data_IF_397298561791
#
_entry.id   IF_397298561791
#
_cell.length_a   1.000
_cell.length_b   1.000
_cell.length_c   1.000
_cell.angle_alpha   90.00
_cell.angle_beta   90.00
_cell.angle_gamma   90.00
#
_symmetry.space_group_name_H-M   'P 1'
#
loop_
_entity.id
_entity.type
_entity.pdbx_description
1 polymer ?
#
# COMPACT_ATOMS: atom_id res chain seq x y z
N UNK A 1 -1.85 21.89 -4.05
CA UNK A 1 -1.44 20.95 -3.03
C UNK A 1 -0.66 19.96 -3.05
N UNK A 2 -0.07 19.63 -1.52
CA UNK A 2 0.76 19.22 -1.38
C UNK A 2 0.10 17.34 -0.79
N UNK A 3 0.61 16.72 -1.85
CA UNK A 3 0.10 15.45 -1.76
C UNK A 3 1.40 14.12 -1.23
N UNK A 4 0.99 13.31 -0.50
CA UNK A 4 1.56 12.20 -0.10
C UNK A 4 0.81 10.96 -0.53
N UNK A 5 1.61 9.93 -1.34
CA UNK A 5 1.23 8.36 -1.41
C UNK A 5 1.87 7.26 -0.53
N UNK A 6 0.82 6.39 0.36
CA UNK A 6 1.31 5.75 0.96
C UNK A 6 1.01 4.64 0.52
N UNK A 7 2.50 3.16 0.11
CA UNK A 7 1.95 1.90 -0.08
C UNK A 7 2.14 1.53 0.77
N UNK A 8 0.81 0.94 1.36
CA UNK A 8 1.11 -0.23 2.13
C UNK A 8 0.87 -1.77 2.56
N UNK A 9 1.61 -2.39 3.04
CA UNK A 9 1.48 -3.82 2.89
C UNK A 9 1.06 -4.17 4.09
N UNK A 10 -0.15 -5.31 4.21
CA UNK A 10 -0.58 -6.02 5.43
C UNK A 10 0.78 -6.99 5.96
N UNK A 11 0.48 -7.27 6.94
CA UNK A 11 1.08 -8.33 7.63
C UNK A 11 0.98 -10.21 6.76
N UNK A 12 1.47 -10.75 6.45
CA UNK A 12 1.41 -11.85 5.66
C UNK A 12 0.24 -12.86 6.08
N UNK A 13 0.25 -12.69 7.89
CA UNK A 13 -0.88 -14.12 8.26
C UNK A 13 -2.10 -13.01 8.50
N UNK A 14 -2.39 -11.65 8.05
CA UNK A 14 -3.88 -11.28 7.71
C UNK A 14 -4.58 -11.72 6.63
N UNK A 15 -5.63 -12.03 6.68
CA UNK A 15 -6.10 -11.71 5.49
C UNK A 15 -7.06 -10.70 4.91
N UNK A 16 -7.17 -10.16 3.75
CA UNK A 16 -7.59 -8.99 3.69
C UNK A 16 -8.73 -8.66 4.26
N UNK A 17 -9.76 -8.90 4.48
CA UNK A 17 -10.87 -8.18 5.40
C UNK A 17 -10.36 -8.44 7.17
N UNK A 18 -9.26 -8.82 7.23
CA UNK A 18 -8.92 -8.60 8.62
C UNK A 18 -8.30 -7.53 8.41
N UNK A 19 -7.12 -7.45 7.67
CA UNK A 19 -6.30 -6.21 7.26
C UNK A 19 -6.99 -4.80 6.97
N UNK A 20 -8.17 -4.49 6.07
CA UNK A 20 -9.32 -3.31 5.74
C UNK A 20 -9.82 -3.42 7.28
N UNK A 21 -10.49 -4.19 7.89
CA UNK A 21 -11.45 -4.21 9.09
C UNK A 21 -10.96 -3.57 9.82
N UNK A 22 -9.69 -4.03 10.52
CA UNK A 22 -8.50 -3.21 11.58
C UNK A 22 -7.96 -1.81 10.98
N UNK A 23 -7.60 -1.70 9.99
CA UNK A 23 -7.02 -0.52 9.27
C UNK A 23 -8.44 0.97 9.48
N UNK A 24 -9.59 0.36 9.04
CA UNK A 24 -10.90 1.47 8.71
C UNK A 24 -11.09 1.74 10.22
N UNK A 25 -11.33 0.50 10.97
CA UNK A 25 -12.29 0.69 12.18
C UNK A 25 -11.33 1.24 13.54
N UNK A 26 -9.96 1.26 13.43
CA UNK A 26 -9.24 1.00 14.88
C UNK A 26 -8.18 1.83 14.52
N UNK A 27 -7.32 1.97 13.56
CA UNK A 27 -5.84 2.40 12.89
C UNK A 27 -6.39 4.18 12.79
N UNK A 28 -6.98 4.10 11.44
CA UNK A 28 -8.41 5.43 11.09
C UNK A 28 -8.52 6.64 11.91
N UNK A 29 -9.56 6.05 12.69
CA UNK A 29 -10.22 6.57 13.85
C UNK A 29 -9.19 7.01 15.07
N UNK A 30 -8.02 6.34 15.13
CA UNK A 30 -7.47 6.69 16.09
C UNK A 30 -6.02 8.00 15.34
N UNK A 31 -5.63 7.50 13.94
CA UNK A 31 -4.59 8.61 13.23
C UNK A 31 -5.71 10.09 13.52
N UNK A 32 -6.91 9.99 13.29
CA UNK A 32 -7.39 11.33 13.16
C UNK A 32 -7.86 11.69 14.27
N UNK A 33 -7.61 10.77 15.91
CA UNK A 33 -8.06 11.73 17.05
C UNK A 33 -6.40 12.30 17.39
N UNK A 34 -5.39 11.76 16.77
CA UNK A 34 -3.85 12.12 17.53
C UNK A 34 -3.20 13.19 16.33
N UNK A 35 -4.38 13.60 15.55
CA UNK A 35 -3.98 14.44 14.30
C UNK A 35 -4.68 15.78 15.04
N UNK A 36 -5.94 15.46 15.43
CA UNK A 36 -6.65 16.49 15.99
C UNK A 36 -7.36 17.35 14.94
N UNK A 37 -8.49 18.32 15.14
CA UNK A 37 -9.23 19.03 14.20
C UNK A 37 -8.59 19.84 13.18
N UNK A 38 -7.39 20.33 14.10
CA UNK A 38 -7.14 21.77 13.43
C UNK A 38 -5.80 20.90 12.61
N UNK A 39 -5.59 19.59 12.60
CA UNK A 39 -4.33 19.60 11.97
C UNK A 39 -4.87 18.66 10.69
N UNK A 40 -6.38 18.28 10.44
CA UNK A 40 -6.72 17.27 9.34
C UNK A 40 -6.32 17.54 8.04
N UNK A 41 -5.48 16.68 7.35
CA UNK A 41 -5.59 16.62 5.64
C UNK A 41 -7.19 16.80 5.24
N UNK A 42 -6.63 17.39 3.84
CA UNK A 42 -8.00 17.72 3.23
C UNK A 42 -8.65 16.80 2.09
N UNK A 43 -7.47 15.70 2.19
CA UNK A 43 -8.21 14.31 1.91
C UNK A 43 -7.38 13.17 2.37
N UNK A 44 -8.23 12.48 2.73
CA UNK A 44 -7.33 11.30 3.24
C UNK A 44 -8.27 10.28 2.36
N UNK A 45 -7.63 9.26 1.49
CA UNK A 45 -8.16 8.53 0.71
C UNK A 45 -7.52 6.91 0.65
N UNK A 46 -8.33 6.02 0.99
CA UNK A 46 -7.78 4.62 0.80
C UNK A 46 -8.28 3.65 -0.28
N UNK A 47 -7.22 3.05 -1.18
CA UNK A 47 -7.71 2.28 -2.28
C UNK A 47 -7.14 0.95 -2.39
N UNK A 48 -7.64 -0.32 -1.69
CA UNK A 48 -7.27 -1.32 -1.64
C UNK A 48 -7.12 -2.27 -2.67
N UNK A 49 -6.34 -3.12 -2.52
CA UNK A 49 -5.81 -4.45 -3.81
C UNK A 49 -6.42 -5.11 -3.47
N UNK A 50 -7.21 -6.08 -4.63
CA UNK A 50 -8.21 -7.13 -4.25
C UNK A 50 -7.85 -8.04 -4.93
N UNK A 51 -6.19 -8.60 -4.13
CA UNK A 51 -5.18 -9.66 -5.68
C UNK A 51 -6.26 -10.99 -5.40
N UNK A 52 -7.57 -11.55 -4.74
CA UNK A 52 -8.47 -12.22 -4.30
C UNK A 52 -9.07 -12.60 -5.53
N UNK A 53 -9.58 -11.38 -5.89
CA UNK A 53 -10.60 -11.42 -6.83
C UNK A 53 -10.33 -12.03 -8.19
N UNK A 54 -11.24 -12.75 -8.73
CA UNK A 54 -10.76 -13.38 -9.73
C UNK A 54 -11.03 -12.69 -10.92
N UNK A 55 -11.86 -11.20 -11.10
CA UNK A 55 -11.56 -10.70 -12.37
C UNK A 55 -10.15 -9.98 -12.20
N UNK A 56 -9.24 -9.93 -11.02
CA UNK A 56 -7.76 -9.21 -10.92
C UNK A 56 -6.76 -9.85 -11.89
N UNK A 57 -7.10 -10.64 -12.74
CA UNK A 57 -5.75 -11.59 -13.49
C UNK A 57 -5.22 -10.34 -14.55
N UNK A 58 -4.27 -10.03 -14.21
CA UNK A 58 -2.91 -9.75 -15.53
C UNK A 58 -3.17 -10.64 -16.10
N UNK A 59 -3.59 -10.76 -17.49
CA UNK A 59 -3.17 -11.05 -18.54
C UNK A 59 -1.64 -10.71 -18.50
N UNK A 60 -0.53 -11.41 -18.31
CA UNK A 60 0.56 -11.49 -18.60
C UNK A 60 0.85 -11.73 -20.20
N UNK A 61 0.79 -11.10 -21.06
CA UNK A 61 1.38 -11.17 -22.07
C UNK A 61 2.92 -11.86 -21.32
N UNK A 62 3.07 -13.13 -21.70
CA UNK A 62 4.29 -13.93 -21.49
C UNK A 62 5.41 -13.16 -22.38
N UNK A 63 6.59 -12.83 -22.36
CA UNK A 63 7.75 -12.62 -22.99
C UNK A 63 8.97 -13.84 -23.21
N UNK A 64 9.52 -13.81 -24.22
CA UNK A 64 10.21 -14.51 -24.41
C UNK A 64 11.58 -13.44 -23.67
N UNK A 65 12.93 -14.79 -23.51
CA UNK A 65 13.94 -13.49 -23.14
C UNK A 65 14.74 -12.70 -23.91
N UNK A 66 13.92 -12.61 -25.20
CA UNK A 66 14.45 -11.23 -26.03
C UNK A 66 13.10 -9.92 -25.63
N UNK A 67 12.28 -10.52 -25.07
CA UNK A 67 11.06 -9.01 -25.06
C UNK A 67 10.06 -9.94 -25.24
N UNK A 68 10.00 -10.57 -26.23
CA UNK A 68 8.91 -10.27 -27.54
C UNK A 68 7.61 -10.94 -26.82
N UNK A 69 6.43 -10.88 -27.00
CA UNK A 69 4.74 -11.43 -26.57
C UNK A 69 5.00 -12.84 -27.45
N UNK A 70 4.61 -14.02 -26.46
CA UNK A 70 4.73 -14.98 -26.48
C UNK A 70 2.93 -15.66 -26.31
N UNK A 71 2.27 -15.89 -26.86
CA UNK A 71 1.16 -16.44 -26.68
C UNK A 71 1.05 -17.43 -25.51
N UNK A 72 -0.20 -16.96 -24.63
CA UNK A 72 -0.45 -18.12 -23.09
C UNK A 72 -1.32 -19.35 -24.14
N UNK A 73 -0.61 -20.35 -24.37
CA UNK A 73 -1.49 -22.02 -24.72
C UNK A 73 -1.32 -22.39 -23.55
N UNK A 74 -2.12 -22.94 -22.65
CA UNK A 74 -1.63 -24.08 -21.56
C UNK A 74 -1.41 -25.14 -22.44
N UNK A 75 -0.34 -25.28 -21.63
CA UNK A 75 0.37 -26.59 -22.07
C UNK A 75 0.44 -27.56 -20.63
N UNK A 76 -0.30 -28.11 -20.33
CA UNK A 76 0.23 -29.47 -19.66
C UNK A 76 1.53 -30.03 -19.64
N UNK A 77 2.59 -30.37 -18.40
CA UNK A 77 3.14 -31.34 -18.37
C UNK A 77 4.13 -30.99 -16.79
N UNK A 78 3.22 -32.53 -16.63
CA UNK A 78 3.92 -33.52 -15.38
C UNK A 78 5.64 -33.00 -14.98
N UNK A 79 6.06 -32.83 -13.79
CA UNK A 79 7.69 -32.68 -13.58
C UNK A 79 7.60 -32.66 -12.09
N UNK A 80 8.27 -33.37 -11.51
CA UNK A 80 8.72 -33.47 -10.03
C UNK A 80 10.31 -32.99 -10.37
N UNK A 81 10.52 -32.42 -8.96
CA UNK A 81 11.50 -32.39 -8.82
C UNK A 81 11.61 -30.82 -7.96
N UNK A 82 12.68 -31.20 -6.61
CA UNK A 82 13.07 -29.97 -5.26
C UNK A 82 14.38 -29.19 -5.94
N UNK A 83 13.68 -28.01 -6.30
CA UNK A 83 14.42 -26.30 -5.87
C UNK A 83 14.54 -25.50 -5.12
N UNK A 84 14.50 -25.32 -4.09
CA UNK A 84 14.71 -24.33 -2.94
C UNK A 84 13.95 -22.68 -3.37
N UNK A 85 13.13 -22.46 -3.67
CA UNK A 85 12.28 -21.63 -3.30
C UNK A 85 13.42 -20.27 -3.46
N UNK A 86 13.70 -20.22 -4.81
CA UNK A 86 13.91 -18.37 -5.29
C UNK A 86 12.77 -17.76 -5.26
N UNK A 87 12.41 -16.61 -4.12
CA UNK A 87 11.61 -15.95 -4.80
C UNK A 87 12.16 -14.84 -5.25
N UNK A 88 12.02 -15.34 -6.59
CA UNK A 88 11.63 -14.71 -7.84
C UNK A 88 10.90 -13.12 -7.25
N UNK A 89 11.49 -12.34 -7.17
CA UNK A 89 10.72 -11.19 -6.90
C UNK A 89 10.28 -10.91 -8.13
N UNK A 90 9.02 -10.98 -8.48
CA UNK A 90 8.69 -10.52 -9.89
C UNK A 90 8.41 -8.99 -10.12
N UNK A 91 8.95 -8.54 -11.12
CA UNK A 91 8.93 -7.01 -10.65
C UNK A 91 7.72 -6.21 -11.49
N UNK A 92 6.82 -7.17 -12.07
CA UNK A 92 5.97 -7.04 -12.55
C UNK A 92 4.58 -7.32 -11.63
N UNK A 93 4.87 -7.37 -10.53
CA UNK A 93 3.81 -7.90 -9.27
C UNK A 93 3.46 -6.28 -8.63
N UNK A 94 2.54 -5.52 -8.52
CA UNK A 94 2.33 -4.12 -7.70
C UNK A 94 2.28 -5.00 -6.30
N UNK A 95 3.15 -4.45 -5.34
CA UNK A 95 3.68 -5.03 -3.98
C UNK A 95 2.98 -4.35 -2.81
N UNK A 96 1.75 -4.30 -2.84
CA UNK A 96 0.98 -3.11 -1.41
C UNK A 96 -0.18 -3.98 -1.62
N UNK A 97 -1.04 -3.65 -0.21
CA UNK A 97 -2.15 -3.95 0.00
C UNK A 97 -2.97 -3.28 -0.21
N UNK A 98 -2.89 -1.73 -0.01
CA UNK A 98 -3.43 -0.35 -0.12
C UNK A 98 -2.67 0.81 -0.61
N UNK A 99 -3.22 1.55 -1.71
CA UNK A 99 -2.66 3.09 -1.76
C UNK A 99 -3.45 4.09 -0.78
N UNK A 100 -3.23 5.00 0.28
CA UNK A 100 -3.45 5.34 0.90
C UNK A 100 -2.61 7.19 0.22
N UNK A 101 -3.59 7.92 0.10
CA UNK A 101 -3.40 9.36 -0.70
C UNK A 101 -4.16 10.14 0.45
N UNK A 102 -2.80 11.00 0.60
CA UNK A 102 -2.87 12.43 1.92
C UNK A 102 -2.70 13.84 1.43
N UNK A 103 -3.90 14.66 1.49
CA UNK A 103 -3.49 15.98 0.66
C UNK A 103 -3.88 16.74 1.85
N UNK A 104 -2.75 17.30 1.60
CA UNK A 104 -2.53 18.86 2.35
C UNK A 104 -2.94 19.97 1.70
N UNK A 105 -2.90 21.26 2.50
CA UNK A 105 -3.13 22.65 1.85
C UNK A 105 -1.82 23.12 0.78
N UNK A 106 -0.42 23.04 2.03
CA UNK A 106 0.83 23.55 2.10
C UNK A 106 1.33 22.26 2.55
N UNK A 107 2.94 22.25 2.44
CA UNK A 107 3.97 21.87 3.20
C UNK A 107 3.75 21.82 5.13
N UNK A 108 3.78 23.29 5.22
CA UNK A 108 3.33 23.47 6.84
C UNK A 108 2.06 22.66 7.68
N UNK A 109 1.42 22.72 6.75
CA UNK A 109 0.10 21.53 7.28
C UNK A 109 0.20 20.20 7.23
N UNK A 110 1.01 19.71 6.13
CA UNK A 110 1.43 18.38 6.36
C UNK A 110 2.64 18.10 7.66
N UNK A 111 3.30 19.06 7.66
CA UNK A 111 4.71 19.01 9.13
C UNK A 111 3.80 18.94 10.42
N UNK A 112 2.73 20.36 10.67
CA UNK A 112 1.83 19.90 11.67
C UNK A 112 1.24 18.64 11.47
N UNK A 113 0.62 18.01 10.61
CA UNK A 113 0.12 16.86 10.91
C UNK A 113 1.00 15.87 11.08
N UNK A 114 2.29 15.45 10.71
CA UNK A 114 3.31 14.79 11.00
C UNK A 114 3.91 14.95 12.55
N UNK A 115 3.91 16.00 12.57
CA UNK A 115 4.23 16.38 14.29
C UNK A 115 3.31 15.70 15.08
N UNK A 116 2.15 15.69 14.75
CA UNK A 116 1.05 15.37 15.90
C UNK A 116 0.79 14.16 16.22
N UNK A 117 1.32 13.22 15.04
CA UNK A 117 1.05 12.07 14.99
C UNK A 117 1.96 11.05 15.17
N UNK A 118 3.37 11.89 15.12
CA UNK A 118 4.43 11.15 14.78
C UNK A 118 5.74 11.54 15.87
N UNK A 119 5.34 12.25 16.65
CA UNK A 119 6.09 12.80 17.85
C UNK A 119 5.71 12.05 19.11
N UNK A 120 6.63 12.20 20.28
CA UNK A 120 6.09 12.06 21.67
C UNK A 120 5.77 10.29 21.84
N UNK A 121 4.33 10.69 22.30
CA UNK A 121 3.84 9.51 23.12
C UNK A 121 3.22 9.19 21.91
N UNK A 122 2.42 9.92 20.94
CA UNK A 122 1.50 9.39 19.42
C UNK A 122 2.41 9.15 18.58
N UNK A 123 3.36 8.91 18.56
CA UNK A 123 4.52 8.79 17.98
C UNK A 123 4.74 7.03 18.11
N UNK A 124 4.91 6.81 19.46
CA UNK A 124 4.87 5.47 20.00
C UNK A 124 3.61 4.26 20.04
N UNK A 125 2.23 5.13 20.16
CA UNK A 125 0.99 4.40 19.93
C UNK A 125 0.65 4.17 18.72
N UNK A 126 1.35 4.79 17.63
CA UNK A 126 1.20 4.42 15.88
C UNK A 126 2.19 3.32 15.68
N UNK A 127 3.42 3.71 16.28
CA UNK A 127 4.27 2.55 15.56
C UNK A 127 3.62 1.14 16.19
N UNK A 128 3.22 1.17 17.49
CA UNK A 128 2.95 0.30 18.55
C UNK A 128 1.28 -0.39 17.88
N UNK A 129 0.76 0.16 17.51
CA UNK A 129 -0.28 -0.10 15.93
C UNK A 129 -0.06 -0.12 15.06
N UNK A 130 1.09 0.10 14.18
CA UNK A 130 1.36 -0.42 12.98
C UNK A 130 1.75 -1.74 13.20
N UNK A 131 2.58 -2.08 13.88
CA UNK A 131 2.87 -3.06 14.57
C UNK A 131 2.02 -4.12 14.26
N UNK A 132 0.84 -4.79 14.49
CA UNK A 132 -0.69 -4.69 14.39
C UNK A 132 -1.05 -5.46 13.32
N UNK A 133 -0.68 -5.01 11.91
CA UNK A 133 -1.08 -4.86 10.88
C UNK A 133 -0.60 -4.44 9.72
N UNK A 134 0.57 -4.09 10.03
CA UNK A 134 1.39 -3.41 8.87
C UNK A 134 2.88 -4.48 8.53
N UNK A 135 3.13 -4.54 7.64
CA UNK A 135 4.41 -5.13 6.97
C UNK A 135 5.46 -3.79 6.69
N UNK A 136 6.23 -2.94 7.96
CA UNK A 136 6.46 -1.86 7.63
C UNK A 136 7.95 -1.96 6.72
N UNK A 137 8.50 -2.91 7.06
CA UNK A 137 10.20 -2.82 5.91
C UNK A 137 9.78 -3.49 4.46
N UNK A 138 7.80 -3.14 4.23
CA UNK A 138 7.71 -3.38 2.74
C UNK A 138 6.63 -2.29 2.72
N UNK A 139 6.40 -1.40 3.28
CA UNK A 139 5.57 0.05 3.34
C UNK A 139 6.07 1.15 2.76
N UNK A 140 5.52 1.80 1.98
CA UNK A 140 6.63 3.36 1.50
C UNK A 140 5.58 4.19 1.42
N UNK A 141 6.57 5.51 1.71
CA UNK A 141 5.35 6.62 1.40
C UNK A 141 6.57 7.49 0.42
N UNK A 142 5.80 8.21 -0.61
CA UNK A 142 6.59 9.30 -1.09
C UNK A 142 5.73 10.44 -1.40
N UNK A 143 6.03 11.57 -1.66
CA UNK A 143 5.56 12.87 -2.11
C UNK A 143 5.72 13.10 -3.65
N UNK A 144 4.30 13.29 -3.89
CA UNK A 144 4.47 13.72 -5.06
C UNK A 144 4.24 15.26 -5.91
N UNK A 145 4.47 15.41 -7.35
CA UNK A 145 4.24 16.70 -7.83
C UNK A 145 2.84 15.98 -8.70
N UNK A 146 1.77 16.95 -8.79
CA UNK A 146 0.61 16.91 -9.12
C UNK A 146 0.65 17.53 -10.73
N UNK A 147 0.42 17.36 -11.77
CA UNK A 147 -0.02 17.88 -12.88
C UNK A 147 -1.81 17.64 -13.40
N UNK A 148 -2.56 18.27 -13.37
CA UNK A 148 -4.28 18.14 -13.75
C UNK A 148 -4.17 18.54 -15.01
N UNK A 149 -4.59 17.74 -16.10
CA UNK A 149 -4.66 18.47 -17.32
C UNK A 149 -6.08 18.61 -17.76
N UNK A 150 -7.22 18.38 -16.80
CA UNK A 150 -8.58 18.77 -16.88
C UNK A 150 -9.31 19.01 -15.56
N UNK A 151 -9.90 19.93 -15.46
CA UNK A 151 -10.65 20.03 -14.34
C UNK A 151 -12.14 20.09 -14.13
#
# INVERSE_FOLDING_TARGET
>A
MHTTFAFLVKLPHLSTQEFITYYETKHIPMINRLAGPENQPLVYKRRYTHRDDPAFVFVRASVDAKGAPVSAVPSESHGNGSDRSKVEVDPGNVDFDVMTEIGFADEAAKMRWLMAVGQGENGKMVVEDEERFLWRERTRAVVVEEFVSFE
#
